data_IF_325692431820
#
_entry.id   IF_325692431820
#
_cell.length_a   1.000
_cell.length_b   1.000
_cell.length_c   1.000
_cell.angle_alpha   90.00
_cell.angle_beta   90.00
_cell.angle_gamma   90.00
#
_symmetry.space_group_name_H-M   'P 1'
#
loop_
_entity.id
_entity.type
_entity.pdbx_description
1 polymer ?
#
# COMPACT_ATOMS: atom_id res chain seq x y z
N UNK A 1 -17.82 -39.59 48.63
CA UNK A 1 -17.77 -38.18 48.19
C UNK A 1 -16.46 -38.07 47.03
N UNK A 2 -17.29 -38.09 45.81
CA UNK A 2 -17.25 -38.40 44.35
C UNK A 2 -18.33 -37.87 43.45
N UNK A 3 -18.33 -36.44 43.30
CA UNK A 3 -19.08 -35.88 42.08
C UNK A 3 -19.63 -34.47 42.11
N UNK A 4 -18.85 -33.63 41.48
CA UNK A 4 -18.98 -32.37 41.44
C UNK A 4 -17.96 -31.68 40.58
N UNK A 5 -17.55 -32.17 39.84
CA UNK A 5 -15.95 -31.61 38.78
C UNK A 5 -16.62 -31.85 37.74
N UNK A 6 -17.12 -32.77 37.36
CA UNK A 6 -17.60 -32.78 35.35
C UNK A 6 -18.79 -31.85 34.57
N UNK A 7 -19.24 -30.87 35.51
CA UNK A 7 -20.44 -30.44 35.43
C UNK A 7 -19.63 -28.72 35.17
N UNK A 8 -18.48 -28.38 35.51
CA UNK A 8 -18.00 -26.99 35.55
C UNK A 8 -17.31 -26.93 34.38
N UNK A 9 -16.34 -28.21 33.76
CA UNK A 9 -15.49 -27.91 32.34
C UNK A 9 -16.69 -28.01 31.11
N UNK A 10 -18.17 -28.22 31.24
CA UNK A 10 -19.04 -27.94 30.18
C UNK A 10 -19.53 -26.55 29.90
N UNK A 11 -19.70 -26.33 30.68
CA UNK A 11 -20.81 -24.67 30.54
C UNK A 11 -19.38 -23.85 30.47
N UNK A 12 -17.87 -23.83 30.88
CA UNK A 12 -17.07 -23.07 30.41
C UNK A 12 -16.63 -23.13 28.42
N UNK A 13 -16.87 -24.17 28.37
CA UNK A 13 -16.42 -24.77 26.84
C UNK A 13 -17.96 -23.85 25.43
N UNK A 14 -19.32 -23.69 26.41
CA UNK A 14 -19.96 -23.95 26.02
C UNK A 14 -19.98 -21.68 25.84
N UNK A 15 -19.48 -21.18 26.88
CA UNK A 15 -18.73 -19.91 27.01
C UNK A 15 -18.06 -19.33 26.35
N UNK A 16 -17.32 -19.75 25.32
CA UNK A 16 -15.71 -19.58 25.21
C UNK A 16 -16.42 -19.85 23.57
N UNK A 17 -17.30 -20.49 23.08
CA UNK A 17 -18.03 -20.65 21.89
C UNK A 17 -18.87 -19.76 21.21
N UNK A 18 -19.65 -18.88 22.01
CA UNK A 18 -20.50 -17.72 21.80
C UNK A 18 -19.77 -16.65 21.17
N UNK A 19 -18.39 -16.22 22.17
CA UNK A 19 -17.63 -15.29 22.18
C UNK A 19 -17.01 -14.63 20.99
N UNK A 20 -16.22 -15.72 20.50
CA UNK A 20 -16.28 -15.92 18.98
C UNK A 20 -16.96 -15.80 17.45
N UNK A 21 -18.11 -15.56 17.52
CA UNK A 21 -19.13 -15.05 16.82
C UNK A 21 -19.02 -13.41 16.17
N UNK A 22 -18.74 -12.54 17.04
CA UNK A 22 -18.67 -11.03 17.02
C UNK A 22 -17.76 -10.42 16.23
N UNK A 23 -17.04 -11.04 15.53
CA UNK A 23 -15.83 -10.03 15.22
C UNK A 23 -16.87 -9.49 14.28
N UNK A 24 -17.05 -8.48 14.57
CA UNK A 24 -17.52 -7.38 13.35
C UNK A 24 -16.59 -7.23 12.02
N UNK A 25 -16.80 -7.90 11.35
CA UNK A 25 -16.47 -7.71 10.20
C UNK A 25 -16.92 -6.38 9.37
N UNK A 26 -15.64 -5.41 10.03
CA UNK A 26 -15.57 -4.14 9.41
C UNK A 26 -15.42 -4.17 7.61
N UNK A 27 -16.61 -4.78 6.97
CA UNK A 27 -16.69 -5.00 5.33
C UNK A 27 -16.32 -3.21 5.47
N UNK A 28 -14.94 -2.87 5.17
CA UNK A 28 -14.61 -1.68 4.56
C UNK A 28 -15.32 -1.57 3.32
N UNK A 29 -16.55 -0.58 3.32
CA UNK A 29 -16.89 -0.41 1.73
C UNK A 29 -16.04 -0.06 1.46
N UNK A 30 -15.37 -0.61 0.12
CA UNK A 30 -14.44 -0.33 -1.03
C UNK A 30 -15.56 0.40 -1.84
N UNK A 31 -15.79 1.91 -1.96
CA UNK A 31 -16.63 2.35 -2.91
C UNK A 31 -15.62 2.34 -4.26
N UNK A 32 -15.30 2.05 -4.72
CA UNK A 32 -14.61 1.90 -6.25
C UNK A 32 -15.58 3.41 -7.01
N UNK A 33 -15.40 4.35 -6.73
CA UNK A 33 -15.06 5.58 -7.60
C UNK A 33 -14.14 5.65 -9.25
N UNK A 34 -15.36 5.13 -9.82
CA UNK A 34 -14.37 5.33 -11.30
C UNK A 34 -13.71 6.45 -11.11
N UNK A 35 -11.84 6.40 -11.73
CA UNK A 35 -11.77 7.08 -12.41
C UNK A 35 -12.00 7.72 -13.94
N UNK A 36 -11.76 9.01 -13.86
CA UNK A 36 -12.00 8.96 -15.75
C UNK A 36 -11.02 8.78 -16.27
N UNK A 37 -9.77 8.37 -16.26
CA UNK A 37 -9.03 8.15 -17.22
C UNK A 37 -9.33 6.27 -16.76
N UNK A 38 -9.18 5.71 -17.83
CA UNK A 38 -9.09 4.49 -18.15
C UNK A 38 -8.19 3.56 -17.63
N UNK A 39 -7.05 4.19 -17.43
CA UNK A 39 -6.06 2.94 -17.07
C UNK A 39 -5.46 3.02 -15.42
N UNK A 40 -6.47 3.97 -15.33
CA UNK A 40 -6.13 4.19 -13.59
C UNK A 40 -7.34 3.22 -13.08
N UNK A 41 -6.89 2.66 -12.03
CA UNK A 41 -7.92 2.31 -10.52
C UNK A 41 -7.75 3.09 -9.72
N UNK A 42 -8.85 3.48 -9.23
CA UNK A 42 -9.02 4.32 -7.86
C UNK A 42 -10.24 3.78 -6.74
N UNK A 43 -9.44 3.82 -5.74
CA UNK A 43 -9.42 3.02 -4.41
C UNK A 43 -9.98 3.87 -3.21
N UNK A 44 -11.22 4.38 -2.98
CA UNK A 44 -11.38 5.06 -1.91
C UNK A 44 -11.70 4.32 -0.76
N UNK A 45 -11.17 4.39 0.67
CA UNK A 45 -11.33 4.09 1.99
C UNK A 45 -11.68 4.74 2.63
N UNK A 46 -12.41 4.82 4.25
CA UNK A 46 -12.79 5.96 5.10
C UNK A 46 -11.84 4.62 6.43
N UNK A 47 -11.05 5.76 7.25
CA UNK A 47 -10.24 4.92 8.31
C UNK A 47 -10.99 5.03 9.41
N UNK A 48 -10.99 4.29 10.32
CA UNK A 48 -11.90 4.58 11.18
C UNK A 48 -11.96 5.71 12.33
N UNK A 49 -11.35 6.52 11.88
CA UNK A 49 -11.21 8.18 12.52
C UNK A 49 -12.12 8.89 11.48
N UNK A 50 -12.75 8.35 10.41
CA UNK A 50 -13.66 9.34 9.54
C UNK A 50 -12.55 9.79 7.90
N UNK A 51 -11.28 10.08 8.28
CA UNK A 51 -10.48 10.18 7.37
C UNK A 51 -10.84 9.35 5.84
N UNK A 52 -10.83 9.76 5.17
CA UNK A 52 -10.89 9.24 3.57
C UNK A 52 -9.51 9.07 3.22
N UNK A 53 -8.94 8.15 2.02
CA UNK A 53 -7.99 8.24 1.58
C UNK A 53 -7.93 7.27 0.25
N UNK A 54 -7.34 7.49 -0.91
CA UNK A 54 -7.70 7.19 -2.17
C UNK A 54 -6.45 6.78 -2.26
N UNK A 55 -6.75 5.38 -3.04
CA UNK A 55 -5.02 4.74 -3.60
C UNK A 55 -5.48 5.08 -5.24
N UNK A 56 -4.46 4.86 -5.67
CA UNK A 56 -3.95 5.36 -7.30
C UNK A 56 -3.36 4.18 -7.80
N UNK A 57 -3.72 3.41 -8.97
CA UNK A 57 -2.73 2.39 -9.58
C UNK A 57 -2.91 2.33 -10.62
N UNK A 58 -2.05 1.73 -11.71
CA UNK A 58 -1.84 1.68 -13.18
C UNK A 58 -3.20 0.28 -12.93
N UNK A 59 -4.03 -0.11 -14.11
CA UNK A 59 -5.46 -0.39 -14.22
C UNK A 59 -4.71 -1.84 -14.21
N UNK A 60 -3.20 -1.91 -15.30
CA UNK A 60 -2.74 -3.34 -16.19
C UNK A 60 -2.45 -3.71 -14.64
N UNK A 61 -1.19 -3.65 -14.35
CA UNK A 61 -0.22 -3.98 -13.09
C UNK A 61 -1.38 -4.00 -12.11
N UNK A 62 -2.02 -3.19 -11.78
CA UNK A 62 -3.00 -3.73 -10.32
C UNK A 62 -3.85 -4.92 -10.25
N UNK A 63 -4.64 -5.46 -11.77
CA UNK A 63 -5.35 -6.35 -12.09
C UNK A 63 -4.42 -7.68 -11.98
N UNK A 64 -3.18 -7.11 -11.93
CA UNK A 64 -2.31 -8.58 -12.52
C UNK A 64 -1.83 -8.93 -11.09
N UNK A 65 -1.46 -8.09 -10.73
CA UNK A 65 -1.05 -8.13 -8.89
C UNK A 65 -2.59 -9.05 -7.97
N UNK A 66 -3.23 -8.06 -8.28
CA UNK A 66 -4.28 -8.98 -7.36
C UNK A 66 -4.99 -10.01 -7.91
N UNK A 67 -5.24 -10.50 -9.31
CA UNK A 67 -4.71 -11.82 -9.40
C UNK A 67 -4.33 -13.06 -9.16
N UNK A 68 -2.95 -12.43 -9.25
CA UNK A 68 -2.03 -13.01 -8.11
C UNK A 68 -2.21 -13.43 -7.02
N UNK A 69 -2.60 -12.42 -6.14
CA UNK A 69 -2.75 -12.33 -4.57
C UNK A 69 -4.01 -13.56 -4.33
N UNK A 70 -5.11 -12.90 -4.90
CA UNK A 70 -6.37 -13.84 -4.95
C UNK A 70 -6.18 -15.21 -5.82
N UNK A 71 -5.69 -15.65 -6.75
CA UNK A 71 -5.67 -16.98 -7.02
C UNK A 71 -4.58 -17.53 -5.76
N UNK A 72 -5.36 -19.08 -4.94
CA UNK A 72 -4.37 -19.36 -4.02
C UNK A 72 -3.30 -20.63 -5.10
N UNK A 73 -3.27 -20.67 -5.95
CA UNK A 73 -2.26 -21.57 -6.89
C UNK A 73 -1.07 -20.88 -7.03
N UNK A 74 -1.33 -19.45 -7.65
CA UNK A 74 -0.30 -18.77 -7.81
C UNK A 74 -0.06 -17.90 -6.29
N UNK A 75 0.01 -17.76 -5.49
CA UNK A 75 -0.03 -17.69 -4.18
C UNK A 75 1.14 -16.44 -4.28
N UNK A 76 1.38 -14.87 -4.68
CA UNK A 76 2.23 -13.75 -4.37
C UNK A 76 2.21 -13.41 -2.62
N UNK A 77 3.21 -13.86 -2.15
CA UNK A 77 3.13 -13.26 -0.78
C UNK A 77 3.81 -12.25 -0.26
N UNK A 78 4.00 -11.92 0.75
CA UNK A 78 5.25 -10.60 1.20
C UNK A 78 6.04 -11.15 1.83
N UNK A 79 7.40 -10.48 1.58
CA UNK A 79 8.23 -11.44 2.51
C UNK A 79 8.04 -10.30 3.60
N UNK A 80 8.92 -11.60 4.80
CA UNK A 80 9.18 -10.94 5.90
C UNK A 80 10.01 -10.27 6.31
N UNK A 81 11.34 -10.13 5.31
CA UNK A 81 12.55 -9.22 5.79
C UNK A 81 12.23 -7.90 5.08
N UNK A 82 13.28 -6.89 5.47
CA UNK A 82 13.48 -5.60 4.83
C UNK A 82 14.02 -5.93 3.16
N UNK A 83 13.46 -4.86 2.26
CA UNK A 83 13.55 -4.94 0.88
C UNK A 83 15.42 -5.13 0.42
N UNK A 84 15.79 -3.69 1.17
CA UNK A 84 17.33 -3.79 1.11
C UNK A 84 18.12 -4.28 1.99
N UNK A 85 19.15 -4.94 0.73
CA UNK A 85 20.09 -5.34 1.87
C UNK A 85 21.31 -4.21 2.65
N UNK A 86 21.33 -3.15 2.65
CA UNK A 86 22.02 -1.38 3.22
C UNK A 86 21.13 -0.81 2.55
N UNK A 87 21.49 0.62 3.30
CA UNK A 87 21.04 1.71 3.69
C UNK A 87 21.45 2.72 2.76
N UNK A 88 22.60 2.24 1.59
CA UNK A 88 22.89 3.13 0.89
C UNK A 88 21.85 2.90 -0.13
N UNK A 89 21.81 2.19 -0.45
CA UNK A 89 21.21 1.61 -2.03
C UNK A 89 19.81 1.75 -1.54
N UNK A 90 18.84 1.89 -0.17
CA UNK A 90 17.61 2.15 -0.31
C UNK A 90 17.49 3.82 -0.35
N UNK A 91 18.32 4.85 0.10
CA UNK A 91 18.33 6.31 0.04
C UNK A 91 18.98 6.23 -1.37
N UNK A 92 19.28 5.45 -2.16
CA UNK A 92 19.64 5.57 -3.73
C UNK A 92 18.17 5.78 -4.44
N UNK A 93 17.70 4.31 -4.10
CA UNK A 93 16.35 4.30 -4.84
C UNK A 93 15.43 5.07 -4.17
N UNK A 94 14.98 5.06 -3.08
CA UNK A 94 14.65 7.05 -2.18
C UNK A 94 14.21 7.81 -3.10
N UNK A 95 15.86 8.19 -3.21
CA UNK A 95 15.81 9.78 -3.96
C UNK A 95 15.63 9.84 -5.36
N UNK A 96 15.35 8.57 -5.75
CA UNK A 96 15.43 8.28 -7.20
C UNK A 96 13.68 8.82 -7.82
N UNK A 97 12.83 8.02 -6.49
CA UNK A 97 11.80 8.45 -6.61
C UNK A 97 11.34 9.79 -6.13
N UNK A 98 11.75 9.95 -5.35
CA UNK A 98 11.73 11.61 -4.96
C UNK A 98 12.16 12.68 -5.71
N UNK A 99 12.95 12.41 -6.76
CA UNK A 99 12.95 13.33 -7.90
C UNK A 99 12.38 12.91 -9.21
N UNK A 100 11.66 11.94 -9.13
CA UNK A 100 10.55 11.61 -10.11
C UNK A 100 8.91 12.46 -9.30
N UNK A 101 8.86 12.77 -8.59
CA UNK A 101 8.06 13.37 -7.68
C UNK A 101 8.05 15.01 -7.99
N UNK A 102 9.43 15.40 -8.18
CA UNK A 102 9.29 16.83 -7.75
C UNK A 102 9.59 17.65 -9.30
N UNK A 103 9.77 16.06 -9.84
CA UNK A 103 10.19 16.33 -11.56
C UNK A 103 8.69 16.53 -12.07
N UNK A 104 7.85 15.58 -11.92
CA UNK A 104 6.81 15.54 -12.30
C UNK A 104 5.34 16.40 -11.97
N UNK A 105 5.24 16.67 -10.36
CA UNK A 105 4.35 17.66 -9.55
C UNK A 105 4.71 19.07 -9.93
N UNK A 106 3.61 19.91 -10.07
CA UNK A 106 3.87 21.49 -9.63
C UNK A 106 3.92 21.75 -8.41
N UNK A 107 4.65 23.14 -8.13
CA UNK A 107 4.83 23.50 -6.46
C UNK A 107 4.06 23.32 -6.17
N UNK A 108 2.30 23.38 -6.19
CA UNK A 108 1.52 23.77 -5.71
C UNK A 108 0.61 22.35 -5.19
N UNK A 109 0.94 21.18 -6.34
CA UNK A 109 0.95 19.83 -5.74
C UNK A 109 1.89 19.45 -5.03
N UNK A 110 2.99 19.49 -4.89
CA UNK A 110 3.93 19.29 -4.09
C UNK A 110 3.89 20.14 -2.72
N UNK A 111 3.41 21.24 -2.61
CA UNK A 111 3.02 21.39 -1.21
C UNK A 111 1.72 21.10 -0.53
N UNK A 112 0.83 20.75 -1.33
CA UNK A 112 -0.57 19.85 -0.51
C UNK A 112 0.48 18.71 -0.39
N UNK A 113 0.94 17.76 -0.97
CA UNK A 113 1.24 16.73 -0.91
C UNK A 113 1.81 16.37 0.16
N UNK A 114 3.14 17.44 0.44
CA UNK A 114 3.77 17.71 1.76
C UNK A 114 3.16 17.97 3.16
N UNK A 115 2.16 18.55 3.09
CA UNK A 115 1.37 18.62 4.63
C UNK A 115 0.58 17.35 4.98
N UNK A 116 0.35 16.39 3.65
CA UNK A 116 -0.53 15.07 4.09
C UNK A 116 -0.01 14.40 4.75
N UNK A 117 -0.09 14.12 6.15
CA UNK A 117 0.60 12.83 7.06
C UNK A 117 0.10 11.49 6.40
N UNK A 118 -0.88 11.55 5.25
CA UNK A 118 -1.28 9.97 5.27
C UNK A 118 -0.94 9.73 3.70
N UNK A 119 -0.24 10.33 2.40
CA UNK A 119 0.29 10.50 1.54
C UNK A 119 1.63 9.75 1.24
N UNK A 120 1.48 8.40 0.78
CA UNK A 120 2.64 7.72 0.34
C UNK A 120 2.71 7.08 -0.79
N UNK A 121 3.72 6.18 -1.33
CA UNK A 121 3.69 5.63 -2.12
C UNK A 121 3.92 4.03 -1.48
N UNK A 122 3.11 3.05 -2.24
CA UNK A 122 3.43 1.45 -1.58
C UNK A 122 4.20 1.01 -2.79
N UNK A 123 5.36 0.22 -2.76
CA UNK A 123 5.34 -0.62 -4.01
C UNK A 123 5.73 -1.74 -3.76
N UNK A 124 5.18 -2.32 -4.49
CA UNK A 124 5.03 -4.17 -4.55
C UNK A 124 6.55 -4.67 -5.31
N UNK A 125 7.78 -4.82 -5.06
CA UNK A 125 9.01 -5.18 -5.58
C UNK A 125 9.19 -6.69 -5.72
N UNK A 126 9.27 -6.90 -7.31
CA UNK A 126 9.83 -8.28 -7.65
C UNK A 126 10.91 -8.72 -7.20
N UNK A 127 11.79 -9.90 -7.52
CA UNK A 127 12.97 -10.57 -7.34
C UNK A 127 13.78 -9.77 -8.37
N UNK A 128 13.54 -9.22 -9.19
CA UNK A 128 14.42 -8.68 -10.31
C UNK A 128 14.30 -7.80 -9.94
N UNK A 129 14.30 -6.93 -8.52
CA UNK A 129 14.06 -5.65 -8.56
C UNK A 129 12.89 -4.75 -9.34
N UNK A 130 12.53 -4.84 -9.95
CA UNK A 130 11.11 -3.98 -10.60
C UNK A 130 10.24 -3.99 -9.79
N UNK A 131 9.53 -3.16 -10.03
CA UNK A 131 8.08 -3.00 -9.37
C UNK A 131 6.97 -3.78 -9.97
N UNK A 132 6.27 -5.11 -9.16
CA UNK A 132 4.91 -5.26 -9.73
C UNK A 132 4.21 -4.29 -9.76
N UNK A 133 4.01 -3.50 -9.05
CA UNK A 133 2.75 -2.63 -8.85
C UNK A 133 2.91 -1.49 -7.88
N UNK A 134 2.44 -0.46 -8.16
CA UNK A 134 2.86 1.08 -7.43
C UNK A 134 1.37 1.73 -7.04
N UNK A 135 1.34 2.27 -5.94
CA UNK A 135 0.16 2.45 -5.61
C UNK A 135 0.31 3.60 -4.80
N UNK A 136 -0.07 5.00 -5.18
CA UNK A 136 0.01 6.60 -5.19
C UNK A 136 -1.20 6.34 -4.12
N UNK A 137 -0.97 6.48 -2.35
CA UNK A 137 -2.16 6.70 -1.75
C UNK A 137 -1.99 8.56 -1.13
N UNK A 138 -3.50 8.88 -1.34
CA UNK A 138 -3.53 10.03 -1.12
C UNK A 138 -4.55 10.28 0.07
N UNK A 139 -4.36 11.53 0.96
CA UNK A 139 -5.21 11.94 1.91
C UNK A 139 -6.52 12.36 0.90
N UNK A 140 -7.62 12.75 1.97
CA UNK A 140 -8.64 13.60 1.08
C UNK A 140 -8.12 15.06 0.54
N UNK A 141 -7.69 15.69 1.39
CA UNK A 141 -7.24 17.34 0.89
C UNK A 141 -6.26 17.37 -0.27
N UNK A 142 -5.58 16.22 -0.36
CA UNK A 142 -4.86 15.82 -1.98
C UNK A 142 -5.09 15.33 -3.08
N UNK A 143 -6.23 14.28 -2.86
CA UNK A 143 -7.40 13.82 -3.70
C UNK A 143 -7.58 14.84 -4.70
N UNK A 144 -8.67 15.92 -4.38
CA UNK A 144 -9.17 16.58 -5.86
C UNK A 144 -8.09 17.94 -6.25
N UNK A 145 -6.70 17.62 -5.56
CA UNK A 145 -5.45 19.06 -6.20
C UNK A 145 -4.84 18.17 -7.09
N UNK A 146 -4.50 16.97 -6.99
CA UNK A 146 -3.29 16.67 -8.00
C UNK A 146 -3.96 15.79 -9.13
N UNK A 147 -3.63 16.79 -10.13
CA UNK A 147 -3.83 16.40 -11.18
C UNK A 147 -4.17 14.54 -11.70
N UNK A 148 -4.89 13.92 -12.21
CA UNK A 148 -5.10 12.72 -12.76
C UNK A 148 -3.48 11.97 -13.73
N UNK A 149 -3.63 13.39 -14.67
CA UNK A 149 -2.41 13.08 -16.02
C UNK A 149 -1.07 13.10 -14.83
N UNK A 150 -0.92 13.99 -13.86
CA UNK A 150 0.50 13.84 -13.21
C UNK A 150 0.18 12.56 -12.14
N UNK A 151 -0.61 11.98 -11.49
CA UNK A 151 -0.53 10.62 -10.68
C UNK A 151 -0.08 9.63 -11.58
N UNK A 152 -0.48 9.60 -13.17
CA UNK A 152 -0.65 8.73 -13.49
C UNK A 152 0.80 8.77 -14.14
N UNK A 153 1.26 10.09 -14.86
CA UNK A 153 2.92 10.21 -15.04
C UNK A 153 3.57 9.54 -14.10
N UNK A 154 3.36 10.00 -12.80
CA UNK A 154 4.23 9.30 -11.52
C UNK A 154 4.24 8.10 -11.56
N UNK A 155 3.25 7.05 -11.74
CA UNK A 155 3.12 5.92 -11.52
C UNK A 155 3.30 4.75 -12.57
N UNK A 156 3.55 5.55 -13.85
CA UNK A 156 4.69 5.11 -15.07
C UNK A 156 6.01 5.29 -14.71
N UNK A 157 6.81 6.72 -14.06
CA UNK A 157 8.04 6.79 -14.10
C UNK A 157 8.58 5.84 -12.79
N UNK A 158 7.63 5.70 -12.13
CA UNK A 158 8.08 5.01 -10.53
C UNK A 158 8.03 3.69 -10.91
N UNK A 159 7.36 2.88 -12.02
CA UNK A 159 6.94 1.29 -12.27
C UNK A 159 8.35 1.34 -13.12
N UNK A 160 8.91 2.08 -13.52
CA UNK A 160 10.61 1.89 -14.35
C UNK A 160 11.78 1.61 -13.46
N UNK A 161 11.50 2.55 -12.22
CA UNK A 161 12.46 2.66 -11.52
C UNK A 161 13.03 1.21 -10.97
N UNK A 162 14.17 0.43 -11.42
CA UNK A 162 14.71 -0.83 -10.38
C UNK A 162 15.19 -0.24 -9.27
N UNK A 163 15.00 -1.37 -8.11
CA UNK A 163 15.74 -1.71 -6.98
C UNK A 163 16.93 -2.41 -7.04
N UNK A 164 18.18 -1.47 -6.81
CA UNK A 164 19.23 -2.17 -6.72
C UNK A 164 19.58 -2.91 -4.85
N UNK A 165 20.29 -3.44 -5.38
CA UNK A 165 20.52 -3.92 -3.63
C UNK A 165 19.77 -4.65 -2.40
N UNK A 166 18.69 -5.25 -3.54
CA UNK A 166 17.70 -5.99 -2.65
C UNK A 166 17.73 -7.40 -2.50
N UNK A 167 17.60 -7.70 -0.95
CA UNK A 167 18.10 -9.26 -0.45
C UNK A 167 17.48 -10.04 -1.52
N UNK A 168 17.34 -11.15 -1.78
CA UNK A 168 17.10 -12.54 -2.22
C UNK A 168 15.52 -13.01 -1.76
N UNK A 169 14.62 -12.97 -2.97
CA UNK A 169 13.57 -13.49 -2.49
C UNK A 169 12.83 -14.64 -3.14
N UNK A 170 12.49 -15.38 -2.54
CA UNK A 170 11.97 -16.97 -2.49
C UNK A 170 10.89 -16.66 -3.95
N UNK A 171 10.75 -17.83 -4.83
CA UNK A 171 9.49 -17.76 -5.48
C UNK A 171 8.57 -17.38 -5.22
N UNK A 172 7.71 -16.54 -5.64
CA UNK A 172 6.67 -16.00 -5.82
C UNK A 172 6.20 -15.21 -3.98
N UNK A 173 7.35 -14.74 -4.03
CA UNK A 173 7.79 -13.45 -2.71
C UNK A 173 7.58 -11.79 -3.95
N UNK A 174 7.23 -10.78 -3.11
CA UNK A 174 7.48 -9.65 -3.34
C UNK A 174 7.72 -9.20 -1.90
N UNK A 175 8.68 -7.97 -1.89
CA UNK A 175 8.80 -7.39 -0.86
C UNK A 175 7.75 -5.65 -1.06
N UNK A 176 7.25 -5.34 -0.16
CA UNK A 176 6.55 -4.47 0.20
C UNK A 176 7.22 -3.56 0.43
N UNK A 177 7.47 -2.22 -0.35
CA UNK A 177 8.59 -0.72 0.24
C UNK A 177 7.32 0.58 0.37
N UNK A 178 7.59 1.28 1.22
CA UNK A 178 6.49 2.10 1.51
C UNK A 178 7.35 3.24 1.96
N UNK A 179 6.75 4.31 1.19
CA UNK A 179 7.56 5.77 1.29
C UNK A 179 6.69 6.78 1.94
N UNK A 180 6.58 7.64 2.50
CA UNK A 180 5.97 8.45 2.82
C UNK A 180 6.00 10.04 2.10
N UNK A 181 5.41 10.39 1.74
CA UNK A 181 5.57 11.51 0.62
C UNK A 181 5.94 12.77 1.64
N UNK A 182 6.91 12.44 2.39
CA UNK A 182 7.07 14.20 2.97
C UNK A 182 8.03 15.03 2.24
N UNK A 183 7.41 16.14 1.44
CA UNK A 183 8.78 16.42 1.06
C UNK A 183 9.61 17.14 2.17
N UNK A 184 10.46 16.99 2.10
CA UNK A 184 11.86 17.84 3.41
C UNK A 184 12.14 19.38 2.24
N UNK A 185 11.61 19.99 2.92
CA UNK A 185 11.81 21.43 2.09
C UNK A 185 12.73 21.25 3.11
N UNK A 186 14.66 21.12 1.83
CA UNK A 186 15.37 21.48 2.03
C UNK A 186 15.77 22.62 0.88
N UNK A 187 15.65 23.68 1.89
CA UNK A 187 16.11 25.00 1.73
C UNK A 187 17.45 24.78 0.46
N UNK A 188 16.99 25.18 -0.70
CA UNK A 188 17.57 25.80 -1.66
C UNK A 188 18.68 27.23 -1.29
N UNK A 189 19.61 27.40 -0.83
CA UNK A 189 20.45 28.02 -0.38
C UNK A 189 21.39 27.53 -1.38
#
# INVERSE_FOLDING_TARGET
IYTNNKMKTKVYRFCLMVVMAIVPLAISATTAYGSNDKDIVRNCTAAPNGEKRCSYALKKEYQAVEHRISNKLLLLRPADDGVFVDSESKRAYANTIRNILLSTLNDAEIAVISRGKANCLNIKIGKDGKALLVEMVLGEDCDNIISQSHIKKVLKRVARVKANGIRDLRVNQYYDYYMSIVATQHSVR
#
